data_IF_085588339798
#
_entry.id   IF_085588339798
#
_cell.length_a   1.000
_cell.length_b   1.000
_cell.length_c   1.000
_cell.angle_alpha   90.00
_cell.angle_beta   90.00
_cell.angle_gamma   90.00
#
_symmetry.space_group_name_H-M   'P 1'
#
loop_
_entity.id
_entity.type
_entity.pdbx_description
1 polymer ?
#
# COMPACT_ATOMS: atom_id res chain seq x y z
N UNK A 1 11.04 -3.55 -24.74
CA UNK A 1 10.95 -2.13 -24.49
C UNK A 1 10.76 -2.28 -22.65
N UNK A 2 11.67 -1.91 -22.25
CA UNK A 2 11.99 -1.18 -20.70
C UNK A 2 11.74 0.43 -21.12
N UNK A 3 11.22 1.35 -20.26
CA UNK A 3 10.48 1.52 -19.34
C UNK A 3 9.46 2.07 -18.86
N UNK A 4 8.59 1.67 -18.28
CA UNK A 4 7.24 1.87 -18.36
C UNK A 4 6.86 2.81 -16.81
N UNK A 5 6.63 4.10 -16.80
CA UNK A 5 6.53 4.54 -15.59
C UNK A 5 5.49 3.88 -14.74
N UNK A 6 4.80 3.23 -15.41
CA UNK A 6 4.20 1.96 -14.44
C UNK A 6 4.77 1.28 -13.44
N UNK A 7 6.12 0.17 -14.16
CA UNK A 7 7.15 -0.44 -12.97
C UNK A 7 7.71 0.81 -11.73
N UNK A 8 7.28 1.83 -12.26
CA UNK A 8 8.16 3.08 -11.42
C UNK A 8 7.12 2.86 -10.47
N UNK A 9 5.76 3.20 -10.29
CA UNK A 9 5.02 3.37 -9.55
C UNK A 9 4.83 2.04 -8.63
N UNK A 10 4.61 1.31 -9.19
CA UNK A 10 4.63 -0.67 -9.01
C UNK A 10 6.07 -0.72 -7.47
N UNK A 11 6.79 -0.06 -7.89
CA UNK A 11 8.47 -0.31 -7.41
C UNK A 11 8.58 1.10 -6.19
N UNK A 12 7.67 1.88 -6.32
CA UNK A 12 7.75 2.59 -5.23
C UNK A 12 6.65 2.21 -4.56
N UNK A 13 5.27 1.97 -4.88
CA UNK A 13 4.58 1.05 -3.66
C UNK A 13 5.22 0.14 -3.08
N UNK A 14 5.75 -1.01 -3.43
CA UNK A 14 6.69 -2.15 -2.86
C UNK A 14 7.13 -1.62 -2.14
N UNK A 15 8.31 -0.25 -2.14
CA UNK A 15 9.24 -0.12 -1.36
C UNK A 15 8.45 0.47 0.35
N UNK A 16 7.59 1.43 -0.36
CA UNK A 16 6.53 1.83 0.50
C UNK A 16 5.82 1.36 1.40
N UNK A 17 5.41 0.12 0.79
CA UNK A 17 4.44 -0.85 1.81
C UNK A 17 5.32 -1.39 2.25
N UNK A 18 7.02 -1.80 2.29
CA UNK A 18 7.69 -2.49 3.09
C UNK A 18 8.51 -1.40 3.85
N UNK A 19 8.89 -0.28 4.27
CA UNK A 19 9.06 0.62 4.52
C UNK A 19 8.14 0.88 5.84
N UNK A 20 6.48 0.89 5.76
CA UNK A 20 5.73 0.58 6.34
C UNK A 20 5.78 -0.48 7.31
N UNK A 21 6.20 -1.35 7.14
CA UNK A 21 6.88 -2.56 8.45
C UNK A 21 7.51 -2.04 9.62
N UNK A 22 8.53 -1.17 8.97
CA UNK A 22 9.96 -0.78 9.81
C UNK A 22 9.41 0.30 10.29
N UNK A 23 8.56 1.53 9.44
CA UNK A 23 8.02 2.69 10.07
C UNK A 23 6.26 3.07 11.35
N UNK A 24 6.47 3.65 12.07
CA UNK A 24 5.36 3.74 12.69
C UNK A 24 4.29 4.44 11.95
N UNK A 25 2.74 4.00 11.97
CA UNK A 25 1.78 4.57 12.13
C UNK A 25 1.24 5.67 12.52
N UNK A 26 1.18 5.45 14.05
CA UNK A 26 0.48 5.75 14.64
C UNK A 26 1.54 5.46 16.39
N UNK A 27 1.69 6.98 17.01
CA UNK A 27 2.86 6.56 18.48
C UNK A 27 1.81 7.00 19.75
N UNK A 28 1.38 6.43 20.52
CA UNK A 28 0.82 6.73 21.52
C UNK A 28 0.46 6.17 22.61
N UNK A 29 0.03 6.29 23.86
CA UNK A 29 -0.67 5.24 24.86
C UNK A 29 -2.03 4.62 24.83
N UNK A 30 -1.84 2.79 25.09
CA UNK A 30 -2.66 2.49 24.67
C UNK A 30 -4.17 2.17 25.78
N UNK A 31 -5.20 2.49 25.16
CA UNK A 31 -6.20 2.24 26.57
C UNK A 31 -5.88 0.36 27.19
N UNK A 32 -6.35 0.58 28.65
CA UNK A 32 -6.08 -1.10 29.11
C UNK A 32 -4.95 -1.34 29.48
N UNK A 33 -3.88 -1.18 29.36
CA UNK A 33 -2.31 -1.52 29.80
C UNK A 33 -2.36 -1.41 31.43
N UNK A 34 -2.18 -2.13 32.52
CA UNK A 34 -2.18 -1.53 33.71
C UNK A 34 -0.71 -1.64 34.17
N UNK A 35 -0.01 -0.94 33.30
CA UNK A 35 1.31 -0.05 33.56
C UNK A 35 1.15 1.25 32.71
N UNK A 36 1.37 2.34 33.76
CA UNK A 36 1.37 3.70 33.33
C UNK A 36 2.77 3.83 32.78
N UNK A 37 2.12 4.78 31.42
CA UNK A 37 3.37 5.09 30.93
C UNK A 37 4.59 4.19 29.94
N UNK A 38 3.93 3.50 28.98
CA UNK A 38 4.21 2.63 28.11
C UNK A 38 4.10 3.09 26.40
N UNK A 39 4.66 4.04 26.02
CA UNK A 39 4.92 4.01 24.31
C UNK A 39 4.30 3.07 23.79
N UNK A 40 3.34 3.05 23.20
CA UNK A 40 3.28 2.15 21.91
C UNK A 40 3.22 2.37 20.65
N UNK A 41 4.31 2.35 19.99
CA UNK A 41 3.86 2.42 18.30
C UNK A 41 3.42 1.44 18.01
N UNK A 42 2.24 2.05 16.86
CA UNK A 42 1.51 1.27 16.03
C UNK A 42 2.41 1.56 14.71
N UNK A 43 2.75 -0.06 14.63
CA UNK A 43 3.27 -0.32 13.12
C UNK A 43 2.41 -1.40 12.19
N UNK A 44 2.77 -1.90 11.31
CA UNK A 44 1.75 -2.74 10.87
C UNK A 44 2.47 -4.22 11.39
N UNK A 45 3.23 -4.37 12.29
CA UNK A 45 2.78 -5.83 13.37
C UNK A 45 2.13 -5.31 14.01
N UNK A 46 1.61 -4.53 14.54
CA UNK A 46 0.70 -4.15 15.68
C UNK A 46 -0.70 -5.19 15.48
N UNK A 47 -0.94 -5.82 14.29
CA UNK A 47 -1.96 -6.38 14.40
C UNK A 47 -1.60 -7.85 13.36
N UNK A 48 -1.82 -9.25 13.43
CA UNK A 48 -1.49 -9.96 12.45
C UNK A 48 -1.79 -9.98 11.25
N UNK A 49 -3.37 -9.23 11.52
CA UNK A 49 -4.11 -9.10 9.95
C UNK A 49 -3.47 -7.28 9.32
N UNK A 50 -3.19 -6.79 9.60
CA UNK A 50 -2.22 -5.96 9.34
C UNK A 50 -1.20 -5.82 8.21
N UNK A 51 -0.22 -7.22 9.30
CA UNK A 51 1.15 -7.60 8.46
C UNK A 51 0.67 -8.27 7.97
N UNK A 52 0.13 -9.22 7.10
CA UNK A 52 -0.30 -10.04 6.55
C UNK A 52 -0.57 -9.38 5.10
N UNK A 53 -1.35 -8.09 5.55
CA UNK A 53 -2.14 -7.70 4.18
C UNK A 53 -1.11 -6.18 3.77
N UNK A 54 0.04 -6.16 4.59
CA UNK A 54 0.85 -5.08 4.21
C UNK A 54 1.94 -6.27 3.32
N UNK A 55 2.46 -7.11 4.12
CA UNK A 55 3.36 -7.89 3.09
C UNK A 55 2.45 -8.60 2.00
N UNK A 56 1.39 -8.88 1.87
CA UNK A 56 0.72 -9.26 0.38
C UNK A 56 0.60 -8.03 -0.41
N UNK A 57 0.67 -6.86 -0.14
CA UNK A 57 0.39 -5.62 -1.04
C UNK A 57 1.93 -5.16 -1.72
N UNK A 58 3.22 -5.82 -0.78
CA UNK A 58 4.17 -5.28 -0.89
C UNK A 58 4.76 -6.62 -2.30
N UNK A 59 4.76 -7.30 -1.86
CA UNK A 59 4.91 -8.98 -3.04
C UNK A 59 4.33 -9.04 -3.71
N UNK A 60 2.35 -8.63 -4.14
CA UNK A 60 1.23 -8.49 -4.97
C UNK A 60 2.23 -7.35 -5.82
N UNK A 61 2.50 -6.39 -5.44
CA UNK A 61 3.23 -5.08 -6.09
C UNK A 61 4.50 -5.25 -7.06
N UNK A 62 5.31 -6.35 -6.24
CA UNK A 62 6.39 -6.58 -6.78
C UNK A 62 6.26 -7.61 -8.03
N UNK A 63 5.44 -8.98 -7.73
CA UNK A 63 5.17 -9.88 -8.53
C UNK A 63 4.49 -8.94 -9.64
N UNK A 64 3.79 -8.02 -9.85
CA UNK A 64 3.35 -7.34 -11.21
C UNK A 64 4.37 -6.64 -11.44
N UNK A 65 5.51 -6.32 -11.32
CA UNK A 65 5.96 -5.67 -12.17
C UNK A 65 7.11 -6.25 -12.88
N UNK A 66 7.05 -7.84 -12.30
CA UNK A 66 7.44 -9.10 -13.70
C UNK A 66 6.34 -9.70 -14.33
N UNK A 67 5.09 -9.16 -14.37
CA UNK A 67 4.23 -9.41 -14.81
C UNK A 67 4.04 -8.56 -16.15
N UNK A 68 4.92 -7.71 -16.94
CA UNK A 68 4.97 -6.79 -17.74
C UNK A 68 4.46 -7.65 -19.01
N UNK A 69 4.87 -8.99 -19.12
CA UNK A 69 4.25 -9.43 -20.29
C UNK A 69 2.99 -9.51 -20.63
N UNK A 70 1.74 -10.08 -19.49
CA UNK A 70 0.01 -9.92 -19.67
C UNK A 70 -0.18 -8.66 -19.08
N UNK A 71 -0.65 -7.47 -19.54
CA UNK A 71 -0.86 -6.18 -19.65
C UNK A 71 -2.16 -6.69 -18.73
N UNK A 72 -3.01 -7.28 -19.09
CA UNK A 72 -4.41 -6.97 -19.04
C UNK A 72 -4.23 -7.87 -17.78
N UNK A 73 -3.47 -9.19 -17.10
CA UNK A 73 -3.03 -9.64 -15.98
C UNK A 73 -2.93 -8.16 -14.73
N UNK A 74 -1.68 -8.12 -15.50
CA UNK A 74 -1.09 -6.88 -14.80
C UNK A 74 -2.02 -5.76 -14.02
N UNK A 75 -2.90 -5.51 -14.91
CA UNK A 75 -3.92 -4.01 -14.77
C UNK A 75 -4.66 -5.23 -13.50
N UNK A 76 -5.21 -6.34 -13.61
CA UNK A 76 -6.17 -6.98 -12.42
C UNK A 76 -5.26 -6.94 -11.20
N UNK A 77 -4.04 -7.44 -10.92
CA UNK A 77 -3.30 -8.28 -10.48
C UNK A 77 -3.48 -6.50 -9.73
N UNK A 78 -2.76 -5.16 -10.21
CA UNK A 78 -2.30 -3.73 -9.54
C UNK A 78 -3.93 -3.27 -9.22
N UNK A 79 -4.96 -3.48 -9.32
CA UNK A 79 -6.28 -3.02 -9.13
C UNK A 79 -6.92 -3.39 -8.21
N UNK A 80 -6.33 -4.85 -8.03
CA UNK A 80 -6.71 -6.08 -6.69
C UNK A 80 -5.81 -5.38 -5.38
N UNK A 81 -4.87 -5.19 -5.78
CA UNK A 81 -4.12 -4.92 -4.77
C UNK A 81 -4.33 -3.25 -4.09
N UNK A 82 -4.36 -2.04 -5.07
CA UNK A 82 -5.02 -1.03 -4.86
C UNK A 82 -6.00 -1.33 -3.68
N UNK A 83 -6.94 -1.95 -4.12
CA UNK A 83 -8.25 -2.20 -3.29
C UNK A 83 -7.99 -2.53 -1.94
N UNK A 84 -7.31 -3.62 -1.83
CA UNK A 84 -6.20 -4.35 -0.70
C UNK A 84 -5.50 -3.36 -0.45
N UNK A 85 -5.09 -2.53 -0.17
CA UNK A 85 -3.76 -1.10 0.00
C UNK A 85 -4.88 -0.25 0.79
N UNK A 86 -6.48 0.52 0.31
CA UNK A 86 -7.31 1.09 1.02
C UNK A 86 -7.75 0.52 2.09
N UNK A 87 -8.31 -1.05 2.07
CA UNK A 87 -8.71 -1.72 3.22
C UNK A 87 -7.73 -1.48 4.32
N UNK A 88 -6.97 -1.31 3.78
CA UNK A 88 -5.35 -1.58 5.30
C UNK A 88 -5.78 -0.50 5.46
N UNK A 89 -5.53 0.86 4.86
CA UNK A 89 -5.63 2.22 5.47
C UNK A 89 -7.09 2.15 5.98
N UNK A 90 -7.92 1.70 5.76
CA UNK A 90 -9.58 1.72 6.51
C UNK A 90 -9.17 0.74 8.55
N UNK A 91 -8.34 -0.05 7.67
CA UNK A 91 -7.79 -0.98 9.26
C UNK A 91 -6.85 -0.31 10.00
N UNK A 92 -6.03 0.49 9.54
CA UNK A 92 -5.05 1.38 10.41
C UNK A 92 -6.39 2.52 10.96
N UNK A 93 -6.88 3.15 10.18
CA UNK A 93 -7.94 4.55 10.97
C UNK A 93 -8.33 3.67 12.24
N UNK A 94 -8.80 2.13 12.04
CA UNK A 94 -9.74 1.48 13.17
C UNK A 94 -8.56 1.04 14.42
N UNK A 95 -7.20 0.79 14.63
CA UNK A 95 -6.86 0.19 14.98
C UNK A 95 -6.55 1.44 15.71
N UNK A 96 -6.27 2.69 15.24
CA UNK A 96 -6.21 4.54 15.67
C UNK A 96 -7.00 4.44 16.97
N UNK A 97 -8.51 4.15 16.39
CA UNK A 97 -9.36 4.29 17.73
C UNK A 97 -9.50 3.29 19.30
N UNK A 98 -8.54 2.98 18.98
CA UNK A 98 -7.71 2.04 20.62
C UNK A 98 -7.20 2.69 21.26
N UNK A 99 -6.20 3.75 20.54
CA UNK A 99 -5.22 4.59 21.41
C UNK A 99 -6.18 5.82 22.31
N UNK A 100 -5.47 5.92 23.44
CA UNK A 100 -6.13 7.23 24.30
C UNK A 100 -6.03 9.05 23.60
N UNK A 101 -7.41 9.44 23.45
CA UNK A 101 -7.71 10.61 22.95
C UNK A 101 -6.73 11.70 23.55
N UNK A 102 -5.89 12.34 23.16
CA UNK A 102 -5.02 13.57 23.53
C UNK A 102 -3.82 13.07 23.95
N UNK A 103 -3.08 12.11 23.86
CA UNK A 103 -1.94 11.38 24.11
C UNK A 103 -1.38 10.69 22.67
N UNK A 104 -2.11 10.32 21.89
CA UNK A 104 -1.56 10.01 20.56
C UNK A 104 -1.14 10.86 19.50
N UNK A 105 0.18 10.12 18.86
CA UNK A 105 0.37 11.57 17.24
C UNK A 105 0.34 10.67 16.22
N UNK A 106 0.09 10.86 15.14
CA UNK A 106 0.05 10.71 14.11
C UNK A 106 1.62 10.63 13.79
N UNK A 107 2.17 9.75 13.32
CA UNK A 107 3.33 9.78 13.12
C UNK A 107 3.77 10.19 11.34
N UNK A 108 4.95 11.17 11.16
CA UNK A 108 5.03 11.72 10.06
C UNK A 108 5.27 10.59 8.79
N UNK A 109 5.67 9.58 9.19
CA UNK A 109 5.52 7.90 8.18
C UNK A 109 4.39 7.63 7.77
N UNK A 110 3.22 8.18 8.28
CA UNK A 110 2.01 7.93 8.07
C UNK A 110 1.11 8.16 6.67
N UNK A 111 2.07 9.41 6.60
CA UNK A 111 1.90 9.58 4.75
C UNK A 111 2.27 8.60 3.73
N UNK A 112 3.58 7.91 4.06
CA UNK A 112 4.28 6.57 3.57
C UNK A 112 2.60 5.54 2.99
N UNK A 113 2.13 5.29 3.65
CA UNK A 113 0.99 4.30 4.09
C UNK A 113 0.02 4.69 3.06
N UNK A 114 -0.37 5.99 3.69
CA UNK A 114 -1.60 6.86 2.95
C UNK A 114 -0.86 6.94 1.21
N UNK A 115 0.29 6.94 1.27
CA UNK A 115 0.88 7.04 -0.48
C UNK A 115 0.53 5.68 -1.25
N UNK A 116 0.54 4.57 -0.57
CA UNK A 116 0.37 3.05 -1.06
C UNK A 116 -0.50 2.85 -2.00
N UNK A 117 -1.74 3.47 -1.38
CA UNK A 117 -3.09 3.11 -3.12
C UNK A 117 -2.99 4.09 -3.73
N UNK A 118 -2.49 5.27 -3.64
CA UNK A 118 -2.45 6.47 -4.47
C UNK A 118 -1.06 5.90 -5.42
N UNK A 119 -0.44 5.26 -5.01
CA UNK A 119 0.92 5.40 -6.29
C UNK A 119 0.27 3.55 -6.87
N UNK A 120 -0.21 2.93 -6.01
CA UNK A 120 -1.04 1.93 -7.26
C UNK A 120 -2.40 2.27 -7.81
N UNK A 121 -3.12 3.27 -7.61
CA UNK A 121 -3.80 4.21 -9.06
C UNK A 121 -3.07 4.47 -10.01
N UNK A 122 -2.24 5.29 -10.27
CA UNK A 122 -1.61 6.09 -11.01
C UNK A 122 -0.53 4.50 -11.32
N UNK A 123 -0.42 3.50 -11.23
CA UNK A 123 0.33 2.35 -11.81
C UNK A 123 -0.79 1.88 -12.65
N UNK A 124 -1.85 1.78 -11.95
CA UNK A 124 -3.18 1.31 -12.61
C UNK A 124 -3.43 1.75 -13.79
N UNK A 125 -3.93 3.05 -13.68
CA UNK A 125 -3.96 4.24 -14.91
C UNK A 125 -2.81 4.31 -16.48
N UNK A 126 -1.74 4.09 -15.51
CA UNK A 126 -0.51 3.75 -16.52
C UNK A 126 -0.87 2.39 -17.56
N UNK A 127 -0.93 1.47 -16.47
CA UNK A 127 -1.23 0.49 -17.43
C UNK A 127 -2.22 0.13 -18.15
N UNK A 128 -3.45 1.15 -17.54
CA UNK A 128 -4.50 0.83 -18.69
C UNK A 128 -4.27 1.32 -20.17
N UNK A 129 -3.61 2.87 -20.08
CA UNK A 129 -3.24 3.82 -21.02
C UNK A 129 -2.90 2.44 -22.11
N UNK A 130 -1.91 2.27 -21.85
CA UNK A 130 -0.70 1.68 -22.41
C UNK A 130 -1.93 0.25 -22.67
N UNK A 131 -2.62 -0.30 -22.39
CA UNK A 131 -3.21 -1.10 -22.88
C UNK A 131 -4.17 -0.82 -24.34
N UNK A 132 -4.97 0.36 -23.99
CA UNK A 132 -5.50 1.35 -24.96
C UNK A 132 -4.72 1.32 -26.01
N UNK A 133 -3.50 1.69 -26.23
CA UNK A 133 -3.09 2.72 -27.14
C UNK A 133 -2.45 1.12 -28.23
N UNK A 134 -2.43 -0.39 -27.27
CA UNK A 134 -1.82 -1.14 -28.42
C UNK A 134 -3.11 -1.97 -29.10
N UNK A 135 -4.21 -1.87 -28.23
CA UNK A 135 -5.55 -2.16 -29.02
C UNK A 135 -5.86 -1.46 -30.09
N UNK A 136 -5.29 0.00 -29.76
CA UNK A 136 -5.95 0.79 -31.29
C UNK A 136 -5.07 0.87 -32.51
N UNK A 137 -3.76 0.67 -32.25
CA UNK A 137 -2.62 0.28 -33.17
C UNK A 137 -3.02 -1.48 -34.03
N UNK A 138 -3.76 -2.48 -33.15
CA UNK A 138 -4.12 -3.67 -33.52
C UNK A 138 -5.61 -3.23 -34.88
N UNK A 139 -5.99 -2.32 -34.32
CA UNK A 139 -7.10 -2.08 -35.00
C UNK A 139 -6.85 -1.05 -36.59
N UNK A 140 -5.85 -0.94 -37.11
CA UNK A 140 -5.27 -0.16 -38.18
C UNK A 140 -5.04 -1.32 -38.98
N UNK A 141 -4.11 -2.28 -38.25
CA UNK A 141 -3.70 -3.71 -39.30
C UNK A 141 -4.30 -4.72 -39.47
#
# INVERSE_FOLDING_TARGET
MIQRIQSVFLLLAAISAGLTLKFSFYSGIVKGLNTPNQYYTLNATGNIFLLILTVAVAVASAVAIFMYKDRRRQLLVTVSTAIVAACNLILYFSETEKFERGQASMDLTSIIAIGIPVWLVLAARSIYKDEKLVKSVDRLR
#
